data_IF_911064685291
#
_entry.id   IF_911064685291
#
_cell.length_a   1.000
_cell.length_b   1.000
_cell.length_c   1.000
_cell.angle_alpha   90.00
_cell.angle_beta   90.00
_cell.angle_gamma   90.00
#
_symmetry.space_group_name_H-M   'P 1'
#
loop_
_entity.id
_entity.type
_entity.pdbx_description
1 polymer ?
#
# COMPACT_ATOMS: atom_id res chain seq x y z
N UNK A 1 -28.25 16.34 -10.97
CA UNK A 1 -28.56 14.93 -11.52
C UNK A 1 -28.13 14.17 -10.27
N UNK A 2 -28.31 13.32 -9.67
CA UNK A 2 -28.41 12.34 -8.27
C UNK A 2 -26.76 11.63 -8.34
N UNK A 3 -26.54 11.59 -7.78
CA UNK A 3 -24.80 10.63 -8.04
C UNK A 3 -25.23 8.70 -8.59
N UNK A 4 -26.10 8.38 -8.05
CA UNK A 4 -26.82 6.97 -8.82
C UNK A 4 -26.84 7.45 -10.22
N UNK A 5 -27.35 8.45 -10.98
CA UNK A 5 -27.56 8.58 -12.20
C UNK A 5 -26.38 8.96 -12.86
N UNK A 6 -25.50 9.59 -12.55
CA UNK A 6 -24.10 10.05 -13.18
C UNK A 6 -23.48 8.61 -12.92
N UNK A 7 -23.12 7.60 -11.98
CA UNK A 7 -22.55 6.17 -11.69
C UNK A 7 -23.34 5.72 -13.36
N UNK A 8 -24.43 5.46 -13.10
CA UNK A 8 -25.13 4.51 -14.53
C UNK A 8 -25.02 5.00 -15.63
N UNK A 9 -25.03 6.11 -16.15
CA UNK A 9 -24.40 7.19 -17.24
C UNK A 9 -22.71 5.98 -17.49
N UNK A 10 -21.47 6.50 -16.43
CA UNK A 10 -20.64 5.72 -16.64
C UNK A 10 -20.24 4.46 -16.69
N UNK A 11 -21.57 3.93 -16.47
CA UNK A 11 -21.70 2.27 -16.28
C UNK A 11 -21.88 1.17 -17.01
N UNK A 12 -23.06 1.99 -17.98
CA UNK A 12 -24.12 1.84 -19.34
C UNK A 12 -23.92 2.44 -20.36
N UNK A 13 -23.28 3.23 -20.87
CA UNK A 13 -23.07 4.19 -21.70
C UNK A 13 -22.14 2.78 -22.70
N UNK A 14 -22.62 2.65 -23.74
CA UNK A 14 -22.14 1.84 -24.43
C UNK A 14 -21.13 2.29 -25.98
N UNK A 15 -19.78 1.72 -26.26
CA UNK A 15 -18.89 2.25 -27.17
C UNK A 15 -18.51 1.47 -28.03
N UNK A 16 -19.86 0.34 -28.45
CA UNK A 16 -19.48 -0.40 -29.31
C UNK A 16 -18.41 -1.95 -29.38
N UNK A 17 -18.38 -1.39 -28.81
CA UNK A 17 -17.03 -3.05 -28.88
C UNK A 17 -17.59 -3.81 -27.90
N UNK A 18 -16.89 -5.17 -28.16
CA UNK A 18 -17.44 -6.53 -27.89
C UNK A 18 -17.75 -6.46 -25.77
N UNK A 19 -18.45 -7.42 -25.29
CA UNK A 19 -18.49 -7.52 -23.74
C UNK A 19 -17.02 -7.73 -23.34
N UNK A 20 -16.22 -7.53 -22.18
CA UNK A 20 -15.07 -8.11 -21.88
C UNK A 20 -15.26 -9.55 -21.68
N UNK A 21 -14.35 -10.46 -21.95
CA UNK A 21 -14.32 -11.82 -21.49
C UNK A 21 -13.73 -12.24 -20.70
N UNK A 22 -14.04 -13.26 -19.72
CA UNK A 22 -13.62 -13.45 -18.67
C UNK A 22 -11.81 -13.59 -19.02
N UNK A 23 -11.19 -12.97 -17.86
CA UNK A 23 -9.13 -13.14 -18.02
C UNK A 23 -9.33 -12.38 -18.63
N UNK A 24 -9.61 -11.88 -19.33
CA UNK A 24 -9.29 -10.72 -20.71
C UNK A 24 -8.36 -9.51 -19.79
N UNK A 25 -9.34 -8.84 -18.76
CA UNK A 25 -8.84 -7.74 -17.93
C UNK A 25 -7.20 -8.31 -17.39
N UNK A 26 -6.75 -9.39 -16.98
CA UNK A 26 -5.69 -9.67 -16.71
C UNK A 26 -4.24 -9.26 -17.87
N UNK A 27 -4.78 -9.43 -19.35
CA UNK A 27 -4.05 -9.39 -20.13
C UNK A 27 -3.79 -7.90 -20.55
N UNK A 28 -4.77 -6.90 -20.76
CA UNK A 28 -5.20 -5.82 -20.51
C UNK A 28 -4.32 -4.86 -19.66
N UNK A 29 -4.20 -5.19 -18.24
CA UNK A 29 -3.30 -4.94 -16.93
C UNK A 29 -1.79 -5.16 -17.31
N UNK A 30 -1.92 -6.48 -18.19
CA UNK A 30 -0.32 -6.95 -18.09
C UNK A 30 0.09 -5.59 -19.17
N UNK A 31 -0.87 -5.74 -20.51
CA UNK A 31 0.07 -5.43 -21.39
C UNK A 31 0.16 -3.59 -21.14
N UNK A 32 -0.62 -3.10 -20.32
CA UNK A 32 -0.45 -1.89 -20.11
C UNK A 32 0.37 -0.80 -19.49
N UNK A 33 0.68 -2.28 -18.50
CA UNK A 33 1.57 -2.42 -17.52
C UNK A 33 3.41 -2.22 -17.97
N UNK A 34 3.28 -3.04 -19.24
CA UNK A 34 4.66 -2.58 -19.97
C UNK A 34 4.93 -1.71 -20.58
N UNK A 35 3.45 -1.41 -20.90
CA UNK A 35 3.70 -0.02 -21.96
C UNK A 35 3.91 0.81 -21.16
N UNK A 36 3.22 1.52 -20.20
CA UNK A 36 3.55 2.75 -19.15
C UNK A 36 4.15 2.51 -18.15
N UNK A 37 4.76 1.41 -17.11
CA UNK A 37 5.51 1.21 -16.09
C UNK A 37 6.38 0.12 -16.38
N UNK A 38 7.54 -0.09 -17.25
CA UNK A 38 8.25 -1.41 -17.50
C UNK A 38 8.88 -1.47 -16.46
N UNK A 39 8.89 -0.95 -15.09
CA UNK A 39 10.04 -1.55 -14.10
C UNK A 39 9.06 -1.96 -12.91
N UNK A 40 7.36 -1.88 -13.28
CA UNK A 40 6.91 -3.10 -12.79
C UNK A 40 6.42 -4.35 -13.59
N UNK A 41 6.35 -5.34 -12.50
CA UNK A 41 5.83 -6.67 -13.46
C UNK A 41 4.99 -7.23 -12.52
N UNK A 42 3.86 -8.28 -13.17
CA UNK A 42 3.20 -8.66 -12.49
C UNK A 42 3.26 -9.70 -11.61
N UNK A 43 2.74 -9.74 -10.37
CA UNK A 43 3.68 -10.09 -9.13
C UNK A 43 2.69 -11.39 -9.21
N UNK A 44 1.30 -11.11 -8.84
CA UNK A 44 -0.25 -12.37 -8.63
C UNK A 44 -1.30 -12.10 -8.85
N UNK A 45 -2.33 -12.37 -9.14
CA UNK A 45 -3.86 -12.70 -8.82
C UNK A 45 -4.20 -12.91 -7.58
N UNK A 46 -4.28 -12.21 -6.49
CA UNK A 46 -4.45 -12.77 -4.71
C UNK A 46 -5.37 -12.01 -4.41
N UNK A 47 -6.52 -12.73 -3.29
CA UNK A 47 -7.69 -12.46 -2.50
C UNK A 47 -8.29 -11.38 -3.96
N UNK A 48 -9.10 -11.72 -4.78
CA UNK A 48 -9.65 -10.59 -6.29
C UNK A 48 -8.93 -9.61 -6.72
N UNK A 49 -7.60 -9.33 -6.10
CA UNK A 49 -6.53 -8.43 -6.61
C UNK A 49 -5.58 -8.66 -7.57
N UNK A 50 -5.63 -7.70 -8.58
CA UNK A 50 -4.18 -7.64 -9.57
C UNK A 50 -3.39 -7.07 -8.77
N UNK A 51 -1.67 -7.68 -8.54
CA UNK A 51 -0.82 -7.01 -7.59
C UNK A 51 0.47 -6.87 -8.66
N UNK A 52 0.53 -5.32 -9.27
CA UNK A 52 2.32 -5.45 -9.52
C UNK A 52 3.21 -4.73 -9.14
N UNK A 53 4.71 -5.42 -9.21
CA UNK A 53 5.14 -4.76 -8.18
C UNK A 53 6.55 -4.29 -8.89
N UNK A 54 7.37 -3.43 -8.21
CA UNK A 54 9.05 -2.90 -8.60
C UNK A 54 9.83 -3.16 -7.17
N UNK A 55 10.60 -4.01 -7.60
CA UNK A 55 11.43 -3.92 -6.48
C UNK A 55 12.75 -2.94 -6.27
N UNK A 56 12.98 -2.33 -5.39
CA UNK A 56 13.64 -1.29 -5.11
C UNK A 56 15.25 -1.53 -4.06
N UNK A 57 16.05 -1.58 -3.75
CA UNK A 57 17.35 -2.13 -2.83
C UNK A 57 17.46 -0.43 -2.38
N UNK A 58 16.96 -0.14 -0.77
CA UNK A 58 17.70 1.17 -0.03
C UNK A 58 18.38 0.91 0.76
N UNK A 59 19.63 1.41 0.42
CA UNK A 59 20.75 1.01 1.56
C UNK A 59 20.92 -0.62 1.66
N UNK A 60 20.45 -1.80 2.87
CA UNK A 60 20.50 -3.05 3.01
C UNK A 60 19.33 -3.56 2.52
N UNK A 61 17.98 -2.45 2.43
CA UNK A 61 16.70 -3.18 2.94
C UNK A 61 16.12 -3.47 0.96
N UNK A 62 15.38 -4.66 1.11
CA UNK A 62 14.36 -4.62 -0.22
C UNK A 62 13.11 -4.00 -0.16
N UNK A 63 12.87 -3.01 -0.94
CA UNK A 63 11.64 -2.43 -0.37
C UNK A 63 10.62 -2.96 -1.84
N UNK A 64 9.46 -3.51 -1.47
CA UNK A 64 8.14 -4.00 -2.35
C UNK A 64 6.69 -2.66 -2.40
N UNK A 65 7.76 -2.08 -3.48
CA UNK A 65 6.65 -1.08 -4.33
C UNK A 65 5.32 -1.66 -5.22
N UNK A 66 4.30 -1.34 -4.91
CA UNK A 66 3.35 -2.32 -5.16
C UNK A 66 2.04 -1.19 -5.52
N UNK A 67 1.41 -1.78 -6.86
CA UNK A 67 -0.05 -1.40 -7.64
C UNK A 67 -0.78 -2.47 -7.33
N UNK A 68 -1.25 -2.25 -6.19
CA UNK A 68 -2.98 -3.12 -6.39
C UNK A 68 -4.11 -2.78 -7.33
N UNK A 69 -4.94 -3.66 -8.01
CA UNK A 69 -5.69 -3.28 -8.50
C UNK A 69 -6.68 -4.01 -8.49
N UNK A 70 -8.10 -3.85 -7.89
CA UNK A 70 -9.22 -4.41 -7.65
C UNK A 70 -10.28 -4.10 -8.50
N UNK A 71 -10.62 -5.32 -9.32
CA UNK A 71 -11.72 -5.03 -10.50
C UNK A 71 -12.69 -5.84 -10.26
N UNK A 72 -14.17 -5.09 -10.43
CA UNK A 72 -15.73 -5.32 -10.19
C UNK A 72 -15.83 -5.62 -11.41
N UNK A 73 -16.07 -6.72 -12.87
CA UNK A 73 -17.18 -6.92 -14.18
C UNK A 73 -18.52 -6.54 -13.38
N UNK A 74 -18.79 -7.19 -12.17
CA UNK A 74 -20.45 -6.76 -11.94
C UNK A 74 -20.56 -5.46 -11.75
N UNK A 75 -19.64 -4.84 -10.81
CA UNK A 75 -20.43 -3.47 -10.50
C UNK A 75 -19.48 -2.21 -10.96
N UNK A 76 -18.77 -2.72 -12.28
CA UNK A 76 -18.37 -2.14 -12.94
C UNK A 76 -17.31 -1.08 -12.67
N UNK A 77 -16.10 -0.91 -11.99
CA UNK A 77 -15.43 -0.40 -10.99
C UNK A 77 -14.42 -0.71 -11.04
N UNK A 78 -13.42 -0.09 -10.63
CA UNK A 78 -11.68 -0.71 -10.77
C UNK A 78 -11.48 0.08 -9.38
N UNK A 79 -10.85 -0.15 -8.05
CA UNK A 79 -10.28 0.51 -6.82
C UNK A 79 -8.39 0.26 -6.81
N UNK A 80 -7.66 1.34 -6.78
CA UNK A 80 -6.56 1.16 -7.15
C UNK A 80 -6.09 2.03 -5.61
N UNK A 81 -4.96 1.02 -4.99
CA UNK A 81 -4.21 0.84 -3.75
C UNK A 81 -2.33 1.15 -4.21
N UNK A 82 -1.76 2.23 -3.83
CA UNK A 82 -0.25 1.87 -3.94
C UNK A 82 0.37 1.99 -2.52
N UNK A 83 1.27 1.20 -2.48
CA UNK A 83 2.36 0.66 -1.33
C UNK A 83 3.62 0.68 -1.42
N UNK A 84 4.27 0.85 -0.33
CA UNK A 84 5.51 0.21 -0.07
C UNK A 84 5.96 -0.07 0.64
N UNK A 85 6.14 -1.53 0.99
CA UNK A 85 6.48 -2.55 1.70
C UNK A 85 7.82 -3.09 1.68
N UNK A 86 8.35 -3.26 3.39
CA UNK A 86 9.61 -3.65 3.95
C UNK A 86 9.40 -5.27 4.50
N UNK A 87 8.41 -5.44 4.55
CA UNK A 87 8.11 -6.64 5.32
C UNK A 87 7.10 -7.42 4.46
N UNK A 88 7.67 -8.36 3.51
CA UNK A 88 7.05 -9.23 2.54
C UNK A 88 5.65 -9.75 2.77
N UNK A 89 5.51 -10.13 4.36
CA UNK A 89 4.78 -10.75 4.88
C UNK A 89 2.98 -9.68 4.22
N UNK A 90 3.30 -8.55 3.98
CA UNK A 90 2.47 -7.30 4.01
C UNK A 90 2.19 -6.96 2.52
N UNK A 91 2.88 -7.95 1.63
CA UNK A 91 2.42 -7.34 0.08
C UNK A 91 1.34 -8.17 -0.18
N UNK A 92 0.23 -8.60 0.37
CA UNK A 92 -1.30 -9.08 -0.18
C UNK A 92 -1.82 -8.49 0.87
N UNK A 93 -1.50 -8.15 1.77
CA UNK A 93 -2.31 -6.93 3.08
C UNK A 93 -2.90 -5.59 2.52
N UNK A 94 -4.04 -5.77 2.47
CA UNK A 94 -4.75 -4.43 1.59
C UNK A 94 -5.21 -3.27 3.20
N UNK A 95 -5.13 -3.82 4.44
CA UNK A 95 -5.31 -2.69 5.45
C UNK A 95 -4.22 -1.41 5.80
N UNK A 96 -4.83 -0.52 6.40
CA UNK A 96 -4.82 0.86 6.10
C UNK A 96 -3.67 1.28 7.67
N UNK A 97 -3.61 0.37 8.32
CA UNK A 97 -3.14 0.24 9.48
C UNK A 97 -1.03 0.70 9.99
N UNK A 98 -0.58 1.60 8.97
CA UNK A 98 0.29 1.76 8.74
C UNK A 98 1.37 2.00 9.60
N UNK A 99 2.48 2.29 9.59
CA UNK A 99 3.38 3.24 10.48
C UNK A 99 4.40 3.43 9.16
N UNK A 100 5.68 4.33 9.81
CA UNK A 100 6.36 5.22 8.89
C UNK A 100 7.17 4.03 7.93
N UNK A 101 7.42 2.68 7.81
CA UNK A 101 7.98 1.86 6.88
C UNK A 101 7.23 1.32 6.11
N UNK A 102 5.81 1.07 6.28
CA UNK A 102 4.85 0.63 5.03
C UNK A 102 3.59 1.15 4.79
N UNK A 103 3.92 2.33 4.15
CA UNK A 103 2.92 3.49 3.47
C UNK A 103 1.96 2.63 3.11
N UNK A 104 0.83 2.97 2.61
CA UNK A 104 -0.20 2.49 1.56
C UNK A 104 -1.01 4.00 1.37
N UNK A 105 -2.06 4.02 -0.31
CA UNK A 105 -2.58 5.31 -0.32
C UNK A 105 -3.27 4.81 -1.54
N UNK A 106 -4.69 5.26 -1.53
CA UNK A 106 -5.49 5.46 -2.56
C UNK A 106 -5.06 5.86 -3.90
N UNK A 107 -5.36 5.48 -5.08
CA UNK A 107 -4.79 6.01 -5.83
C UNK A 107 -5.34 7.55 -6.12
N UNK A 108 -6.88 7.12 -6.37
CA UNK A 108 -7.64 8.85 -6.33
C UNK A 108 -7.42 9.55 -5.45
N UNK A 109 -7.37 8.88 -3.87
CA UNK A 109 -6.86 10.25 -3.18
C UNK A 109 -5.67 11.03 -3.62
N UNK A 110 -4.44 10.30 -3.82
CA UNK A 110 -3.09 10.56 -4.11
C UNK A 110 -3.31 11.95 -5.60
N UNK A 111 -4.52 11.44 -6.29
CA UNK A 111 -4.72 12.07 -7.32
C UNK A 111 -5.59 13.14 -7.14
N UNK A 112 -5.98 13.63 -6.50
CA UNK A 112 -7.49 14.61 -5.95
C UNK A 112 -6.72 15.49 -4.66
N UNK A 113 -5.36 14.48 -4.20
CA UNK A 113 -5.14 15.46 -2.61
C UNK A 113 -5.93 15.53 -1.87
N UNK A 114 -7.28 14.53 -1.39
CA UNK A 114 -7.93 14.91 -0.17
C UNK A 114 -8.80 13.43 -0.04
N UNK A 115 -8.87 13.26 1.02
CA UNK A 115 -9.63 11.95 1.69
C UNK A 115 -10.69 11.90 1.79
N UNK A 116 -11.15 13.11 1.39
CA UNK A 116 -12.41 13.23 1.09
C UNK A 116 -13.07 13.31 -0.20
N UNK A 117 -13.53 11.97 -0.96
CA UNK A 117 -14.07 11.66 -2.17
C UNK A 117 -15.36 11.45 -2.56
N UNK A 118 -16.26 12.23 -3.16
CA UNK A 118 -17.67 11.52 -3.45
C UNK A 118 -17.25 10.17 -4.33
N UNK A 119 -18.66 9.47 -4.48
CA UNK A 119 -18.51 7.60 -4.97
C UNK A 119 -17.85 7.95 -6.36
N UNK A 120 -17.83 9.14 -6.83
CA UNK A 120 -18.28 9.09 -8.18
C UNK A 120 -16.06 9.64 -9.06
N UNK A 121 -15.82 9.90 -8.01
CA UNK A 121 -14.31 10.39 -7.66
C UNK A 121 -13.51 8.97 -7.04
N UNK A 122 -14.32 8.56 -6.40
CA UNK A 122 -13.29 7.05 -5.35
C UNK A 122 -13.04 6.36 -6.63
N UNK A 123 -13.50 5.85 -7.60
CA UNK A 123 -13.41 4.76 -8.44
C UNK A 123 -13.09 5.18 -9.85
N UNK A 124 -12.71 4.23 -10.62
CA UNK A 124 -12.44 4.41 -12.10
C UNK A 124 -13.17 3.46 -12.73
N UNK A 125 -14.85 4.12 -12.92
CA UNK A 125 -15.36 3.16 -13.80
C UNK A 125 -15.22 2.58 -15.14
N UNK A 126 -16.06 1.83 -15.48
CA UNK A 126 -15.94 0.86 -17.12
C UNK A 126 -17.22 0.53 -17.30
N UNK A 127 -17.60 0.38 -18.56
CA UNK A 127 -19.07 -0.10 -19.18
C UNK A 127 -19.32 -1.64 -19.23
N UNK A 128 -18.49 -2.20 -18.74
CA UNK A 128 -18.47 -4.25 -19.17
C UNK A 128 -17.46 -4.03 -20.51
N UNK A 129 -17.39 -3.35 -21.71
CA UNK A 129 -17.14 -3.72 -22.84
C UNK A 129 -15.20 -3.25 -22.62
N UNK A 130 -14.86 -4.10 -23.76
CA UNK A 130 -13.64 -4.08 -24.10
C UNK A 130 -12.96 -2.46 -24.17
N UNK A 131 -13.14 -1.59 -25.18
CA UNK A 131 -12.10 -0.50 -25.30
C UNK A 131 -12.55 0.72 -24.11
N UNK A 132 -13.97 0.50 -23.76
CA UNK A 132 -13.56 1.96 -22.03
C UNK A 132 -12.72 1.25 -21.33
N UNK A 133 -12.94 -0.25 -21.38
CA UNK A 133 -12.08 -0.96 -20.10
C UNK A 133 -10.52 -0.81 -20.31
N UNK A 134 -9.74 -0.82 -21.38
CA UNK A 134 -8.67 -0.60 -21.95
C UNK A 134 -8.50 0.92 -21.49
N UNK A 135 -9.35 1.69 -22.04
CA UNK A 135 -8.96 3.48 -21.47
C UNK A 135 -9.17 3.60 -20.10
N UNK A 136 -9.88 2.94 -19.27
CA UNK A 136 -9.86 3.28 -17.78
C UNK A 136 -8.56 2.56 -17.39
N UNK A 137 -7.86 1.53 -18.11
CA UNK A 137 -6.86 0.76 -17.73
C UNK A 137 -5.64 2.21 -17.90
N UNK A 138 -6.27 2.65 -19.47
CA UNK A 138 -4.98 3.72 -18.98
C UNK A 138 -4.73 4.38 -18.56
N UNK A 139 -6.04 4.86 -18.13
CA UNK A 139 -6.02 6.13 -16.75
C UNK A 139 -5.61 5.93 -15.48
N UNK A 140 -5.95 4.61 -14.87
CA UNK A 140 -5.09 4.17 -14.13
C UNK A 140 -3.51 4.00 -14.10
N UNK A 141 -2.97 3.63 -14.82
CA UNK A 141 -1.48 3.39 -15.00
C UNK A 141 -0.65 5.18 -15.34
N UNK A 142 -1.50 5.82 -16.11
CA UNK A 142 -1.55 6.57 -16.02
C UNK A 142 -1.40 8.14 -14.57
N UNK A 143 -2.33 7.61 -14.32
CA UNK A 143 -2.48 8.36 -12.57
C UNK A 143 -1.64 7.77 -11.92
N UNK A 144 -1.73 6.28 -11.67
CA UNK A 144 -0.21 6.13 -11.33
C UNK A 144 1.30 6.28 -11.10
N UNK A 145 1.59 6.56 -13.23
CA UNK A 145 2.79 7.30 -13.21
C UNK A 145 2.82 9.12 -12.64
N UNK A 146 1.57 9.71 -12.49
CA UNK A 146 2.15 10.86 -12.13
C UNK A 146 1.70 11.30 -10.58
N UNK A 147 1.02 10.58 -9.92
CA UNK A 147 0.85 10.52 -8.86
C UNK A 147 1.55 9.44 -8.20
N UNK A 148 0.94 8.00 -8.00
CA UNK A 148 1.48 7.01 -7.28
C UNK A 148 2.97 6.93 -7.50
N UNK A 149 3.92 7.03 -8.39
CA UNK A 149 5.26 7.22 -8.46
C UNK A 149 5.86 8.15 -7.46
N UNK A 150 5.41 9.45 -7.35
CA UNK A 150 5.71 10.28 -6.63
C UNK A 150 5.72 10.10 -5.47
N UNK A 151 4.75 9.19 -4.66
CA UNK A 151 4.24 8.69 -3.84
C UNK A 151 5.54 8.11 -3.03
N UNK A 152 5.11 6.64 -3.66
CA UNK A 152 6.84 5.65 -3.45
C UNK A 152 7.83 6.44 -3.13
N UNK A 153 8.66 7.44 -4.43
CA UNK A 153 9.81 7.74 -4.82
C UNK A 153 10.10 8.43 -2.93
N UNK A 154 8.78 9.41 -2.75
CA UNK A 154 9.20 10.35 -1.41
C UNK A 154 9.43 8.82 -0.33
N UNK A 155 8.33 7.76 -0.47
CA UNK A 155 8.62 6.93 0.44
C UNK A 155 10.36 6.47 0.38
N UNK A 156 10.84 6.31 -0.35
CA UNK A 156 12.02 5.91 -0.26
C UNK A 156 13.61 6.81 0.24
N UNK A 157 13.15 8.24 -0.66
CA UNK A 157 13.58 9.37 0.18
C UNK A 157 13.54 9.11 2.15
N UNK A 158 12.42 9.44 2.19
CA UNK A 158 11.83 8.93 3.85
C UNK A 158 13.10 7.63 4.69
N UNK A 159 13.08 6.66 3.86
CA UNK A 159 13.56 5.51 4.70
C UNK A 159 15.18 6.20 4.92
N UNK A 160 15.60 6.52 3.69
CA UNK A 160 16.84 7.53 3.54
C UNK A 160 17.41 8.55 4.74
N UNK A 161 16.60 9.23 4.96
CA UNK A 161 16.56 10.72 5.63
C UNK A 161 16.15 10.67 6.98
N UNK A 162 15.01 10.06 7.27
CA UNK A 162 14.39 9.40 8.50
C UNK A 162 14.60 9.43 9.20
N UNK A 163 15.05 10.64 10.25
CA UNK A 163 15.72 10.40 11.65
C UNK A 163 15.15 9.08 12.77
N UNK A 164 13.78 9.08 12.74
CA UNK A 164 13.05 7.81 13.40
C UNK A 164 13.40 6.84 12.67
N UNK A 165 13.14 6.43 11.47
CA UNK A 165 13.70 5.34 10.65
C UNK A 165 15.05 5.33 11.05
N UNK A 166 15.62 5.60 10.72
CA UNK A 166 17.18 5.22 10.97
C UNK A 166 17.45 5.21 12.48
N UNK A 167 16.70 5.73 13.78
CA UNK A 167 17.21 5.53 15.15
C UNK A 167 15.83 3.86 15.43
N UNK A 168 15.45 3.60 14.72
CA UNK A 168 14.95 2.55 14.83
C UNK A 168 15.87 1.35 14.09
N UNK A 169 16.38 1.33 13.01
CA UNK A 169 17.29 0.22 12.24
C UNK A 169 18.54 0.00 13.41
N UNK A 170 19.02 1.69 13.91
CA UNK A 170 20.32 1.15 14.76
C UNK A 170 19.71 0.60 15.55
N UNK A 171 18.78 0.43 16.51
CA UNK A 171 17.92 -0.17 17.49
C UNK A 171 17.85 -1.95 17.44
N UNK A 172 17.36 -2.00 16.33
CA UNK A 172 16.64 -3.39 16.18
C UNK A 172 18.44 -4.18 15.38
N UNK A 173 19.43 -3.50 14.70
CA UNK A 173 20.66 -4.14 14.36
C UNK A 173 21.86 -4.25 15.84
N UNK A 174 21.19 -3.53 16.58
CA UNK A 174 22.09 -3.91 17.81
C UNK A 174 20.94 -4.87 18.83
N UNK A 175 20.12 -5.57 18.68
CA UNK A 175 19.80 -6.31 19.44
C UNK A 175 20.05 -7.95 18.99
N UNK A 176 20.51 -8.38 20.72
CA UNK A 176 21.39 -9.65 20.24
C UNK A 176 19.93 -10.47 21.28
N UNK A 177 19.12 -10.40 20.74
CA UNK A 177 17.91 -11.43 21.33
C UNK A 177 17.13 -12.58 20.57
N UNK A 178 16.96 -13.76 20.65
CA UNK A 178 15.85 -15.05 20.16
C UNK A 178 15.13 -14.53 19.58
N UNK A 179 15.04 -14.34 18.06
CA UNK A 179 13.82 -13.17 17.63
C UNK A 179 12.51 -13.91 17.38
N UNK A 180 12.80 -15.78 17.41
CA UNK A 180 11.29 -16.59 17.95
C UNK A 180 10.68 -16.36 19.21
N UNK A 181 11.70 -16.34 20.20
CA UNK A 181 11.33 -15.89 21.29
C UNK A 181 10.32 -14.42 21.80
N UNK A 182 10.78 -13.85 21.25
CA UNK A 182 11.00 -12.59 20.98
C UNK A 182 9.15 -11.87 20.12
N UNK A 183 8.78 -12.60 18.57
CA UNK A 183 7.93 -12.51 18.18
C UNK A 183 6.90 -13.03 19.12
N UNK A 184 7.15 -14.40 19.65
CA UNK A 184 6.56 -15.26 20.48
C UNK A 184 5.22 -14.44 21.58
N UNK A 185 6.74 -14.21 22.57
CA UNK A 185 5.70 -12.83 23.39
C UNK A 185 5.43 -11.70 23.19
N UNK A 186 5.50 -10.81 22.04
CA UNK A 186 5.27 -9.87 21.69
C UNK A 186 3.52 -10.39 21.15
N UNK A 187 3.27 -11.35 20.82
CA UNK A 187 2.16 -12.22 20.03
C UNK A 187 1.32 -12.25 21.04
N UNK A 188 1.88 -12.87 22.00
CA UNK A 188 0.65 -13.11 23.43
C UNK A 188 0.41 -11.58 23.92
N UNK A 189 0.94 -10.76 23.58
CA UNK A 189 0.21 -9.30 24.44
C UNK A 189 -0.30 -8.63 23.64
N UNK A 190 -0.05 -8.98 22.40
CA UNK A 190 -1.53 -8.52 21.50
C UNK A 190 -2.50 -9.09 21.47
N UNK A 191 -2.40 -10.58 21.38
CA UNK A 191 -3.93 -11.43 21.54
C UNK A 191 -4.59 -10.71 22.98
N UNK A 192 -3.54 -10.66 24.29
CA UNK A 192 -4.32 -10.36 25.25
C UNK A 192 -5.03 -8.91 25.14
N UNK A 193 -4.40 -8.21 24.23
CA UNK A 193 -4.85 -6.50 23.83
C UNK A 193 -5.79 -6.64 23.18
N UNK A 194 -6.63 -7.67 22.30
CA UNK A 194 -7.00 -7.44 21.33
C UNK A 194 -6.51 -7.04 19.90
N UNK A 195 -5.18 -7.10 19.92
CA UNK A 195 -4.58 -6.54 18.25
C UNK A 195 -4.49 -5.14 18.42
N UNK A 196 -4.48 -4.57 20.01
CA UNK A 196 -4.04 -3.21 19.80
C UNK A 196 -2.37 -3.12 19.77
N UNK A 197 -1.92 -2.45 19.21
CA UNK A 197 -0.21 -2.48 19.16
C UNK A 197 0.03 -1.16 20.55
N UNK A 198 -0.81 -0.38 21.09
CA UNK A 198 -0.86 0.20 22.54
C UNK A 198 -0.71 -0.78 23.39
N UNK A 199 -1.79 -1.60 23.13
CA UNK A 199 -1.63 -2.97 24.71
C UNK A 199 -0.41 -3.87 24.91
N UNK A 200 0.65 -3.49 23.86
CA UNK A 200 2.08 -4.05 24.12
C UNK A 200 3.25 -3.94 25.39
N UNK A 201 3.13 -4.11 26.29
CA UNK A 201 4.04 -4.15 27.42
C UNK A 201 5.27 -4.91 27.66
N UNK A 202 5.61 -5.00 26.19
CA UNK A 202 7.08 -5.89 26.35
C UNK A 202 8.42 -4.92 26.49
N UNK A 203 9.11 -5.17 27.12
CA UNK A 203 10.27 -4.41 27.80
C UNK A 203 10.93 -3.73 26.26
N UNK A 204 11.43 -4.33 25.52
CA UNK A 204 12.03 -4.17 24.08
C UNK A 204 11.08 -3.40 23.11
N UNK A 205 9.62 -3.26 22.71
CA UNK A 205 8.77 -2.60 22.68
C UNK A 205 8.69 -1.26 23.39
N UNK A 206 8.90 -1.23 24.36
CA UNK A 206 8.36 -0.34 25.23
C UNK A 206 9.78 0.93 24.98
N UNK A 207 10.94 0.15 25.63
CA UNK A 207 12.03 0.81 25.02
C UNK A 207 12.31 1.48 23.73
N UNK A 208 12.39 0.83 22.54
CA UNK A 208 12.23 1.40 21.20
C UNK A 208 11.40 1.94 21.14
N UNK A 209 9.98 1.97 21.72
CA UNK A 209 9.19 3.12 21.39
C UNK A 209 9.66 4.40 22.07
N UNK A 210 10.14 4.61 23.20
CA UNK A 210 10.74 5.28 24.25
C UNK A 210 11.82 6.30 23.03
N UNK A 211 12.36 5.47 22.44
CA UNK A 211 14.01 6.33 22.09
C UNK A 211 13.56 6.58 20.24
N UNK A 212 12.25 6.22 19.98
CA UNK A 212 11.64 6.22 18.86
C UNK A 212 11.01 7.92 18.86
N UNK A 213 10.83 7.81 20.17
CA UNK A 213 9.42 9.05 20.71
C UNK A 213 10.70 10.67 20.87
N UNK A 214 12.25 10.17 21.43
CA UNK A 214 13.18 10.84 21.96
C UNK A 214 13.60 11.73 21.04
N UNK A 215 13.26 10.82 19.43
CA UNK A 215 13.82 11.91 18.29
C UNK A 215 13.43 13.50 18.16
N UNK A 216 14.57 14.46 18.25
CA UNK A 216 14.28 16.03 17.73
C UNK A 216 13.35 16.20 16.82
N UNK A 217 12.49 17.39 16.43
CA UNK A 217 11.93 17.88 15.09
C UNK A 217 10.97 17.51 14.79
N UNK A 218 10.74 16.13 15.43
CA UNK A 218 9.12 15.27 14.80
C UNK A 218 7.76 16.36 14.27
N UNK A 219 7.74 16.12 13.24
CA UNK A 219 5.91 16.47 12.98
C UNK A 219 4.84 15.65 14.31
N UNK A 220 3.76 16.20 13.99
CA UNK A 220 2.41 15.60 15.11
C UNK A 220 2.34 14.41 13.93
N UNK A 221 2.03 14.03 13.11
CA UNK A 221 1.33 12.82 11.65
C UNK A 221 2.97 11.79 12.46
N UNK A 222 4.08 12.26 12.34
CA UNK A 222 4.93 11.13 12.69
C UNK A 222 4.84 10.82 14.08
N UNK A 223 4.46 11.51 15.05
CA UNK A 223 4.62 11.20 16.66
C UNK A 223 3.42 10.06 16.57
N UNK A 224 2.54 10.19 15.60
CA UNK A 224 1.19 9.32 15.90
C UNK A 224 1.19 8.40 15.36
N UNK A 225 2.57 8.20 14.20
CA UNK A 225 2.70 6.84 13.85
C UNK A 225 3.70 6.10 14.18
N UNK A 226 4.74 6.69 15.64
CA UNK A 226 5.69 5.92 16.11
C UNK A 226 5.52 4.37 17.19
N UNK A 227 4.30 4.56 17.21
CA UNK A 227 3.47 3.50 18.11
C UNK A 227 3.54 2.19 17.29
N UNK A 228 3.17 2.09 15.80
CA UNK A 228 3.02 1.00 14.93
C UNK A 228 4.37 0.49 14.57
N UNK A 229 4.95 1.83 14.59
CA UNK A 229 6.36 1.87 13.25
C UNK A 229 7.41 0.85 14.37
N UNK A 230 7.46 1.55 15.63
CA UNK A 230 8.20 0.28 16.54
C UNK A 230 7.53 -1.42 16.61
N UNK A 231 6.72 -1.43 16.44
CA UNK A 231 5.43 -3.20 15.80
C UNK A 231 6.80 -3.26 14.60
N UNK A 232 6.09 -2.48 13.65
CA UNK A 232 7.28 -2.91 12.24
C UNK A 232 8.47 -3.00 12.46
N UNK A 233 9.55 -2.28 13.16
CA UNK A 233 10.80 -2.45 13.13
C UNK A 233 11.12 -3.94 13.81
N UNK A 234 10.15 -4.26 14.96
CA UNK A 234 10.41 -5.54 15.62
C UNK A 234 9.95 -6.58 14.38
N UNK A 235 9.00 -6.46 13.55
CA UNK A 235 8.44 -7.62 12.37
C UNK A 235 9.88 -7.67 11.39
N UNK A 236 10.25 -6.70 11.57
CA UNK A 236 11.65 -6.68 10.33
C UNK A 236 12.66 -7.37 10.71
N UNK A 237 12.79 -7.21 12.63
CA UNK A 237 13.68 -7.95 13.06
C UNK A 237 14.10 -9.44 13.29
N UNK A 238 12.30 -9.47 13.12
CA UNK A 238 12.13 -11.00 12.94
C UNK A 238 11.64 -12.32 11.88
N UNK A 239 12.23 -11.56 11.17
CA UNK A 239 11.77 -11.91 9.64
C UNK A 239 12.94 -11.97 8.94
N UNK A 240 14.53 -11.28 9.19
CA UNK A 240 15.43 -11.35 9.03
C UNK A 240 16.01 -12.67 9.30
#
# INVERSE_FOLDING_TARGET
>A
MNWIDKIKELTTKQDKSPELKKGEIKQILIQTASEVLPDFEFLAYKNSCYTFQRLRQVNNLTVHELLHIIFSHKDKYFACLIASRLNPEYIFINQSNIGLLNPNQDLKVLKHNTGILNIQEAYYFHNGQVETTKKTVKEIFGDFKIYGLPFIDRQVERLKSNLIIKRGFDYIDDLQIDTQKLKTEITEELNKGGSLVSSIKHPIYIDLKEKLQAVSGQSKEDRQLIPKTAHELLEIYWTR
#
